data_IF_097879746443
#
_entry.id   IF_097879746443
#
_cell.length_a   1.000
_cell.length_b   1.000
_cell.length_c   1.000
_cell.angle_alpha   90.00
_cell.angle_beta   90.00
_cell.angle_gamma   90.00
#
_symmetry.space_group_name_H-M   'P 1'
#
loop_
_entity.id
_entity.type
_entity.pdbx_description
1 polymer ?
#
# COMPACT_ATOMS: atom_id res chain seq x y z
N UNK A 1 4.32 3.63 -23.20
CA UNK A 1 3.33 4.37 -24.16
C UNK A 1 4.09 6.23 -24.02
N UNK A 2 5.19 6.23 -24.72
CA UNK A 2 5.98 7.39 -24.92
C UNK A 2 5.21 8.76 -25.41
N UNK A 3 5.38 9.95 -24.17
CA UNK A 3 3.55 10.22 -24.82
C UNK A 3 4.55 12.41 -25.30
N UNK A 4 5.72 11.63 -24.94
CA UNK A 4 6.89 13.06 -25.51
C UNK A 4 8.41 12.30 -25.67
N UNK A 5 8.62 12.89 -26.91
CA UNK A 5 9.93 11.82 -27.36
C UNK A 5 11.12 12.23 -26.50
N UNK A 6 11.19 13.16 -25.78
CA UNK A 6 12.39 13.48 -25.13
C UNK A 6 12.87 13.05 -23.90
N UNK A 7 11.01 12.41 -23.42
CA UNK A 7 11.16 11.81 -22.42
C UNK A 7 12.01 10.45 -22.65
N UNK A 8 11.80 9.70 -23.33
CA UNK A 8 12.57 8.56 -23.66
C UNK A 8 13.98 8.33 -23.56
N UNK A 9 14.43 9.53 -24.46
CA UNK A 9 15.85 9.99 -24.42
C UNK A 9 16.33 10.31 -23.10
N UNK A 10 15.93 11.21 -22.11
CA UNK A 10 16.08 11.81 -21.13
C UNK A 10 16.19 11.15 -19.92
N UNK A 11 15.13 9.66 -20.57
CA UNK A 11 15.19 8.45 -19.42
C UNK A 11 16.33 7.78 -19.41
N UNK A 12 17.16 7.72 -20.73
CA UNK A 12 18.28 6.54 -20.63
C UNK A 12 19.90 7.35 -20.00
N UNK A 13 19.56 8.65 -19.05
CA UNK A 13 19.92 9.39 -18.36
C UNK A 13 20.20 9.70 -16.93
N UNK A 14 19.31 9.37 -16.88
CA UNK A 14 18.88 9.13 -15.23
C UNK A 14 19.58 8.56 -13.87
N UNK A 15 19.55 9.62 -13.34
CA UNK A 15 20.43 8.97 -12.06
C UNK A 15 19.35 9.10 -10.56
N UNK A 16 18.37 9.28 -10.50
CA UNK A 16 17.91 9.22 -9.15
C UNK A 16 16.49 8.87 -9.43
N UNK A 17 15.48 8.08 -8.78
CA UNK A 17 14.15 7.57 -9.61
C UNK A 17 13.67 8.12 -8.58
N UNK A 18 12.36 8.57 -8.03
CA UNK A 18 11.82 8.94 -6.71
C UNK A 18 10.62 8.11 -7.45
N UNK A 19 10.16 7.03 -6.63
CA UNK A 19 8.70 6.45 -6.56
C UNK A 19 7.70 6.05 -5.98
N UNK A 20 6.30 6.44 -5.69
CA UNK A 20 5.93 6.34 -4.97
C UNK A 20 5.37 4.75 -4.74
N UNK A 21 5.15 4.32 -3.51
CA UNK A 21 5.09 3.17 -2.99
C UNK A 21 3.67 2.13 -3.91
N UNK A 22 2.63 2.75 -3.20
CA UNK A 22 0.98 3.03 -4.01
C UNK A 22 0.94 2.40 -4.99
N UNK A 23 0.56 1.35 -5.90
CA UNK A 23 -0.06 1.45 -7.05
C UNK A 23 1.28 1.33 -7.99
N UNK A 24 2.58 1.62 -7.72
CA UNK A 24 3.35 1.60 -7.97
C UNK A 24 4.04 -0.05 -8.08
N UNK A 25 5.02 0.50 -6.52
CA UNK A 25 5.61 -1.23 -6.24
C UNK A 25 4.53 -1.75 -5.95
N UNK A 26 3.54 -1.38 -4.91
CA UNK A 26 2.87 -2.61 -4.65
C UNK A 26 1.61 -2.59 -5.80
N UNK A 27 0.69 -3.72 -5.90
CA UNK A 27 -0.42 -3.51 -6.51
C UNK A 27 -1.76 -2.30 -6.38
N UNK A 28 -1.46 -1.95 -5.29
CA UNK A 28 -2.59 -0.58 -5.15
C UNK A 28 -4.10 -1.61 -4.09
N UNK A 29 -4.23 -2.88 -4.12
CA UNK A 29 -4.85 -3.42 -3.89
C UNK A 29 -4.87 -4.16 -1.80
N UNK A 30 -5.41 -3.35 -1.20
CA UNK A 30 -5.23 -4.47 -0.29
C UNK A 30 -5.78 -5.64 0.18
N UNK A 31 -5.31 -6.69 0.46
CA UNK A 31 -5.26 -7.77 0.98
C UNK A 31 -5.36 -8.05 2.40
N UNK A 32 -6.01 -9.06 2.75
CA UNK A 32 -5.81 -10.02 4.13
C UNK A 32 -4.34 -10.40 3.29
N UNK A 33 -3.39 -10.20 4.30
CA UNK A 33 -2.01 -11.59 4.58
C UNK A 33 -2.11 -12.38 5.54
N UNK A 34 -2.51 -11.88 7.11
CA UNK A 34 -2.77 -13.10 8.18
C UNK A 34 -3.86 -12.95 8.76
N UNK A 35 -4.47 -13.86 9.25
CA UNK A 35 -5.65 -13.62 10.71
C UNK A 35 -4.96 -14.50 11.87
N UNK A 36 -4.87 -13.60 13.21
CA UNK A 36 -4.31 -13.73 14.22
C UNK A 36 -5.72 -14.29 14.96
N UNK A 37 -6.23 -15.21 15.34
CA UNK A 37 -6.90 -15.71 15.95
C UNK A 37 -6.43 -15.50 17.91
N UNK A 38 -7.70 -15.73 18.82
CA UNK A 38 -7.76 -14.90 19.96
C UNK A 38 -6.75 -15.94 20.89
N UNK A 39 -6.38 -17.07 20.29
CA UNK A 39 -5.71 -18.16 20.94
C UNK A 39 -4.19 -18.11 20.35
N UNK A 40 -3.70 -16.79 20.09
CA UNK A 40 -2.34 -16.45 19.16
C UNK A 40 -1.80 -17.15 18.29
N UNK A 41 -3.06 -18.27 17.35
CA UNK A 41 -2.49 -18.67 16.27
C UNK A 41 -2.92 -17.71 14.69
N UNK A 42 -1.78 -18.04 13.77
CA UNK A 42 -1.33 -17.26 12.69
C UNK A 42 -2.20 -18.44 11.35
N UNK A 43 -2.51 -17.58 10.75
CA UNK A 43 -3.45 -18.05 9.78
C UNK A 43 -3.39 -17.36 8.35
N UNK A 44 -3.04 -17.72 6.90
CA UNK A 44 -2.78 -17.16 5.76
C UNK A 44 -3.77 -16.96 5.11
N UNK A 45 -4.79 -18.47 5.03
CA UNK A 45 -6.04 -18.54 4.44
C UNK A 45 -7.27 -18.48 4.97
N UNK A 46 -8.56 -18.49 5.14
CA UNK A 46 -9.83 -18.77 5.36
C UNK A 46 -9.59 -20.46 5.99
N UNK A 47 -9.39 -20.97 4.90
CA UNK A 47 -9.22 -22.42 4.12
C UNK A 47 -8.88 -23.32 5.55
N UNK A 48 -7.69 -22.66 6.17
CA UNK A 48 -6.47 -22.98 7.54
C UNK A 48 -7.28 -22.69 8.47
N UNK A 49 -8.53 -21.66 8.49
CA UNK A 49 -9.04 -21.51 10.09
C UNK A 49 -10.51 -22.45 9.88
N UNK A 50 -9.89 -23.26 11.22
CA UNK A 50 -11.68 -24.42 11.99
C UNK A 50 -12.51 -23.76 11.59
N UNK A 51 -13.34 -24.91 11.30
CA UNK A 51 -14.64 -24.22 10.56
C UNK A 51 -15.28 -23.69 11.77
N UNK A 52 -15.13 -23.89 12.82
CA UNK A 52 -16.23 -22.95 13.73
C UNK A 52 -16.00 -21.63 13.93
N UNK A 53 -14.70 -20.81 13.68
CA UNK A 53 -14.55 -19.92 13.92
C UNK A 53 -14.58 -19.28 12.73
N UNK A 54 -14.43 -19.90 11.70
CA UNK A 54 -14.48 -19.48 10.21
C UNK A 54 -15.73 -19.05 9.90
N UNK A 55 -17.22 -19.42 10.35
CA UNK A 55 -18.32 -19.39 10.55
C UNK A 55 -18.50 -18.03 11.15
N UNK A 56 -18.18 -17.86 11.91
CA UNK A 56 -17.60 -16.58 13.10
C UNK A 56 -17.55 -15.48 12.56
N UNK A 57 -16.01 -15.80 12.20
CA UNK A 57 -15.60 -14.95 11.02
C UNK A 57 -16.36 -14.30 9.87
N UNK A 58 -16.98 -15.30 8.99
CA UNK A 58 -17.57 -15.44 8.04
C UNK A 58 -18.98 -14.45 8.31
N UNK A 59 -19.76 -14.91 9.23
CA UNK A 59 -20.54 -14.03 9.88
C UNK A 59 -20.64 -12.48 9.97
N UNK A 60 -19.28 -11.98 11.17
CA UNK A 60 -19.08 -11.17 11.56
C UNK A 60 -18.44 -10.15 10.26
N UNK A 61 -18.10 -10.44 9.29
CA UNK A 61 -17.76 -9.72 8.16
C UNK A 61 -18.76 -9.70 7.61
N UNK A 62 -19.84 -10.03 6.99
CA UNK A 62 -20.90 -10.02 6.16
C UNK A 62 -21.95 -8.89 6.10
N UNK A 63 -22.41 -9.21 7.36
CA UNK A 63 -23.39 -8.76 8.23
C UNK A 63 -22.85 -7.14 9.12
N UNK A 64 -21.56 -7.10 9.15
CA UNK A 64 -20.67 -5.65 9.59
C UNK A 64 -20.44 -4.89 9.00
N UNK A 65 -20.52 -5.18 7.24
CA UNK A 65 -19.91 -4.33 6.27
C UNK A 65 -21.39 -3.96 4.99
N UNK A 66 -21.34 -2.56 5.18
CA UNK A 66 -22.69 -1.98 4.40
C UNK A 66 -22.21 -2.48 3.07
N UNK A 67 -21.96 -3.18 2.41
CA UNK A 67 -21.95 -3.49 0.99
C UNK A 67 -22.55 -4.43 0.36
N UNK A 68 -22.87 -3.65 -1.20
CA UNK A 68 -23.41 -5.18 -2.34
C UNK A 68 -22.47 -5.54 -2.70
N UNK A 69 -22.54 -6.69 -2.65
CA UNK A 69 -22.01 -7.70 -3.50
C UNK A 69 -22.77 -7.88 -4.76
N UNK A 70 -21.71 -7.73 -5.94
CA UNK A 70 -22.50 -9.13 -7.10
C UNK A 70 -20.75 -9.82 -7.48
N UNK A 71 -21.57 -11.07 -7.57
CA UNK A 71 -21.13 -12.48 -7.94
C UNK A 71 -20.62 -12.85 -9.34
N UNK A 72 -20.76 -11.80 -9.89
CA UNK A 72 -21.34 -12.57 -11.68
C UNK A 72 -19.61 -13.26 -11.69
N UNK A 73 -18.49 -12.58 -11.56
CA UNK A 73 -17.54 -13.29 -11.15
C UNK A 73 -16.96 -13.77 -10.00
N UNK A 74 -17.16 -14.90 -9.78
CA UNK A 74 -16.62 -15.50 -8.70
C UNK A 74 -15.33 -15.66 -8.43
N UNK A 75 -14.27 -15.13 -9.08
CA UNK A 75 -13.02 -14.91 -8.75
C UNK A 75 -12.70 -13.73 -8.76
N UNK A 76 -13.19 -12.71 -8.88
CA UNK A 76 -13.29 -11.34 -8.92
C UNK A 76 -14.63 -10.68 -8.50
N UNK A 77 -15.24 -10.94 -7.24
CA UNK A 77 -16.54 -10.27 -6.72
C UNK A 77 -16.37 -8.85 -7.02
N UNK A 78 -17.33 -8.39 -7.35
CA UNK A 78 -17.75 -6.84 -7.76
C UNK A 78 -18.28 -6.51 -6.27
N UNK A 79 -17.60 -5.77 -5.56
CA UNK A 79 -18.37 -4.98 -4.10
C UNK A 79 -17.90 -3.80 -4.27
N UNK A 80 -19.52 -3.28 -4.25
CA UNK A 80 -19.87 -1.70 -3.86
C UNK A 80 -19.84 -1.21 -2.86
N UNK A 81 -19.93 0.06 -2.65
CA UNK A 81 -19.85 0.74 -1.13
C UNK A 81 -18.71 0.04 0.04
N UNK A 82 -18.51 -0.51 0.02
CA UNK A 82 -17.21 -1.09 0.68
C UNK A 82 -15.89 0.14 0.55
N UNK A 83 -15.37 0.66 2.15
CA UNK A 83 -13.86 1.04 1.67
C UNK A 83 -13.03 -0.16 1.51
N UNK A 84 -12.08 0.45 1.13
CA UNK A 84 -10.88 -0.27 1.04
C UNK A 84 -10.15 -1.55 1.57
N UNK A 85 -10.59 -0.96 3.33
CA UNK A 85 -10.31 -2.12 4.28
C UNK A 85 -11.15 -3.23 4.42
N UNK A 86 -12.35 -2.71 4.22
CA UNK A 86 -13.81 -3.63 4.31
C UNK A 86 -14.01 -4.54 3.09
N UNK A 87 -13.64 -4.06 1.46
CA UNK A 87 -13.59 -5.11 0.39
C UNK A 87 -12.80 -5.60 0.95
N UNK A 88 -10.96 -5.53 1.36
CA UNK A 88 -10.12 -6.68 1.51
C UNK A 88 -10.38 -7.63 2.20
N UNK A 89 -11.63 -7.27 3.39
CA UNK A 89 -12.00 -8.00 4.73
C UNK A 89 -12.91 -9.04 3.86
N UNK A 90 -13.68 -8.56 3.11
CA UNK A 90 -15.24 -9.30 2.34
C UNK A 90 -14.49 -10.40 1.01
N UNK A 91 -13.31 -9.67 0.01
CA UNK A 91 -12.69 -10.44 -0.48
C UNK A 91 -11.75 -11.95 0.21
N UNK A 92 -11.65 -11.60 1.38
CA UNK A 92 -10.70 -12.64 2.35
C UNK A 92 -11.86 -13.84 2.26
N UNK A 93 -13.09 -13.64 2.13
CA UNK A 93 -14.14 -14.82 2.51
C UNK A 93 -14.40 -15.58 0.92
N UNK A 94 -13.63 -15.25 0.00
CA UNK A 94 -14.18 -16.02 -1.26
C UNK A 94 -14.99 -16.42 -1.80
N UNK A 95 -15.28 -17.96 -2.19
CA UNK A 95 -16.40 -18.74 -2.22
C UNK A 95 -17.96 -18.03 -0.81
N UNK A 96 -17.26 -18.27 0.53
CA UNK A 96 -18.68 -17.80 1.38
C UNK A 96 -18.87 -16.12 1.69
N UNK A 97 -18.58 -16.14 0.37
CA UNK A 97 -19.15 -14.48 0.29
C UNK A 97 -20.52 -14.45 -0.76
N UNK A 98 -20.74 -15.44 -1.09
CA UNK A 98 -22.26 -16.22 -1.27
C UNK A 98 -23.48 -16.31 -0.44
N UNK A 99 -22.78 -16.84 0.66
CA UNK A 99 -23.88 -16.76 1.98
C UNK A 99 -24.73 -15.47 2.46
N UNK A 100 -26.10 -15.46 2.44
CA UNK A 100 -27.09 -14.65 2.95
C UNK A 100 -27.99 -15.34 4.29
N UNK A 101 -27.43 -14.22 4.80
CA UNK A 101 -28.17 -14.69 6.15
C UNK A 101 -29.43 -13.32 6.24
N UNK A 102 -30.54 -14.06 5.75
CA UNK A 102 -31.83 -12.79 6.52
C UNK A 102 -31.82 -12.35 8.28
N UNK A 103 -31.08 -11.58 8.10
CA UNK A 103 -30.77 -10.72 9.46
C UNK A 103 -31.40 -9.51 8.93
N UNK A 104 -31.88 -8.54 10.26
CA UNK A 104 -32.07 -7.37 9.76
C UNK A 104 -31.10 -6.27 10.99
N UNK A 105 -31.18 -5.49 10.14
CA UNK A 105 -29.56 -4.52 11.01
C UNK A 105 -30.43 -3.77 11.61
N UNK A 106 -30.87 -3.38 12.78
CA UNK A 106 -31.57 -2.98 14.17
C UNK A 106 -31.03 -1.26 14.44
N UNK A 107 -29.43 -1.58 14.54
CA UNK A 107 -28.90 -0.18 14.85
C UNK A 107 -27.49 0.17 13.65
N UNK A 108 -26.85 0.64 13.46
CA UNK A 108 -25.65 0.60 12.99
C UNK A 108 -25.04 1.95 12.95
N UNK A 109 -23.70 2.21 13.39
CA UNK A 109 -22.46 2.88 13.82
C UNK A 109 -21.76 2.84 12.75
N UNK A 110 -21.62 3.82 11.87
CA UNK A 110 -20.66 4.08 10.81
C UNK A 110 -19.21 4.43 11.11
N UNK A 111 -18.26 3.73 10.32
CA UNK A 111 -16.71 4.42 11.00
C UNK A 111 -16.67 5.76 10.57
N UNK A 112 -16.03 6.36 11.95
CA UNK A 112 -15.53 7.65 12.20
C UNK A 112 -14.02 7.61 12.50
N UNK A 113 -13.49 8.14 12.19
CA UNK A 113 -11.53 8.75 12.46
C UNK A 113 -11.33 9.33 13.95
N UNK A 114 -12.46 9.87 14.56
CA UNK A 114 -12.28 10.26 15.87
C UNK A 114 -12.74 9.17 16.60
N UNK A 115 -13.54 7.78 16.84
CA UNK A 115 -13.16 6.67 17.13
C UNK A 115 -13.03 5.45 16.92
N UNK A 116 -13.12 5.33 15.84
CA UNK A 116 -11.63 4.48 14.70
C UNK A 116 -12.14 3.02 14.83
N UNK A 117 -13.48 2.73 15.46
CA UNK A 117 -14.45 1.56 14.78
C UNK A 117 -16.02 1.58 13.79
N UNK A 118 -16.51 0.55 13.60
CA UNK A 118 -17.87 0.84 13.46
C UNK A 118 -18.53 -0.43 14.32
N UNK A 119 -19.09 -0.02 14.41
CA UNK A 119 -20.13 -1.41 14.80
C UNK A 119 -21.89 -1.53 14.02
N UNK A 120 -22.04 -3.09 14.21
CA UNK A 120 -23.40 -3.06 13.34
C UNK A 120 -24.36 -4.35 14.36
N UNK A 121 -25.72 -3.99 15.11
CA UNK A 121 -26.60 -4.32 16.03
C UNK A 121 -27.62 -5.57 14.93
N UNK A 122 -27.54 -6.69 14.72
CA UNK A 122 -28.40 -7.49 14.22
C UNK A 122 -29.40 -8.13 15.18
N UNK A 123 -30.70 -8.10 14.96
CA UNK A 123 -31.63 -8.68 15.33
C UNK A 123 -32.20 -9.74 14.57
N UNK A 124 -32.59 -11.21 15.20
CA UNK A 124 -33.04 -12.24 14.33
C UNK A 124 -32.58 -13.57 15.40
N UNK A 125 -32.34 -14.51 14.51
CA UNK A 125 -31.91 -16.13 15.51
C UNK A 125 -30.42 -15.92 16.48
N UNK A 126 -29.79 -14.72 16.20
CA UNK A 126 -28.97 -14.34 17.15
C UNK A 126 -28.56 -13.06 17.27
N UNK A 127 -29.12 -12.28 18.32
CA UNK A 127 -29.18 -10.57 18.76
C UNK A 127 -28.18 -10.93 19.72
N UNK A 128 -27.18 -9.91 18.39
CA UNK A 128 -25.63 -9.37 18.32
C UNK A 128 -25.34 -7.87 17.96
N UNK A 129 -24.41 -7.82 18.65
CA UNK A 129 -23.58 -6.49 17.97
C UNK A 129 -22.53 -6.66 17.44
N UNK A 130 -22.26 -6.54 16.13
CA UNK A 130 -20.87 -6.95 15.26
C UNK A 130 -19.94 -5.51 15.10
N UNK A 131 -18.86 -5.67 15.78
CA UNK A 131 -17.60 -4.88 15.67
C UNK A 131 -16.44 -5.09 15.17
N UNK A 132 -15.93 -3.84 14.31
CA UNK A 132 -14.68 -3.80 13.67
C UNK A 132 -14.08 -2.57 13.92
N UNK A 133 -13.04 -2.31 13.85
CA UNK A 133 -12.37 -1.38 13.82
C UNK A 133 -10.78 -1.70 14.53
N UNK A 134 -9.98 -0.63 14.40
CA UNK A 134 -8.23 -0.09 15.24
C UNK A 134 -8.31 -1.26 16.18
N UNK A 135 -7.30 -2.45 16.07
CA UNK A 135 -6.77 -3.52 16.99
C UNK A 135 -6.85 -3.07 18.20
N UNK A 136 -6.09 -2.06 18.78
CA UNK A 136 -6.35 -1.26 19.75
C UNK A 136 -6.94 -0.75 21.00
N UNK A 137 -7.89 -0.77 19.99
CA UNK A 137 -9.50 0.14 20.49
C UNK A 137 -10.30 -1.25 21.20
N UNK A 138 -10.46 -1.94 19.65
CA UNK A 138 -11.14 -3.32 20.17
C UNK A 138 -10.53 -4.35 21.19
N UNK A 139 -9.34 -4.48 21.19
CA UNK A 139 -8.62 -5.28 22.35
C UNK A 139 -8.76 -4.96 23.75
N UNK A 140 -8.81 -3.06 23.92
CA UNK A 140 -8.67 -2.91 25.24
C UNK A 140 -10.23 -3.34 25.48
N UNK A 141 -11.15 -3.60 25.13
CA UNK A 141 -12.46 -3.43 25.12
C UNK A 141 -12.88 -5.24 25.62
N UNK A 142 -12.06 -5.81 25.39
CA UNK A 142 -12.57 -7.34 25.30
C UNK A 142 -12.01 -7.89 26.50
N UNK A 143 -13.00 -8.99 26.91
CA UNK A 143 -12.93 -9.87 27.81
C UNK A 143 -12.90 -11.05 27.63
N UNK A 144 -12.79 -11.23 25.94
CA UNK A 144 -13.08 -12.76 26.05
C UNK A 144 -12.80 -13.16 24.53
N UNK A 145 -12.09 -14.24 24.41
CA UNK A 145 -12.14 -14.21 22.82
C UNK A 145 -12.79 -15.85 22.16
N UNK A 146 -12.86 -15.88 21.05
CA UNK A 146 -13.15 -17.07 20.40
C UNK A 146 -12.01 -18.13 20.24
N UNK A 147 -12.07 -19.44 20.94
CA UNK A 147 -10.97 -20.64 20.83
C UNK A 147 -11.07 -20.95 18.88
N UNK A 148 -10.46 -21.79 18.81
CA UNK A 148 -10.18 -22.26 17.13
C UNK A 148 -11.96 -23.07 16.96
N UNK A 149 -12.03 -23.93 17.92
CA UNK A 149 -13.68 -24.11 18.29
C UNK A 149 -14.99 -23.57 18.54
N UNK A 150 -14.62 -22.15 18.14
CA UNK A 150 -15.97 -21.28 18.07
C UNK A 150 -16.04 -20.85 19.17
N UNK A 151 -15.61 -21.66 20.72
CA UNK A 151 -15.78 -21.24 22.35
C UNK A 151 -15.55 -20.28 22.75
N UNK A 152 -16.50 -19.39 23.57
CA UNK A 152 -15.90 -17.97 24.55
C UNK A 152 -14.45 -18.68 25.61
N UNK A 153 -13.82 -17.83 25.97
CA UNK A 153 -12.34 -18.45 26.70
C UNK A 153 -12.11 -16.22 27.34
N UNK A 154 -11.94 -16.68 28.22
CA UNK A 154 -11.74 -15.84 28.89
C UNK A 154 -10.31 -15.09 28.34
N UNK A 155 -10.30 -13.69 27.95
CA UNK A 155 -9.05 -12.98 27.78
C UNK A 155 -8.20 -12.79 28.55
N UNK A 156 -7.38 -13.64 29.53
CA UNK A 156 -6.63 -13.47 31.03
C UNK A 156 -5.18 -12.84 30.55
N UNK A 157 -4.34 -13.34 29.49
CA UNK A 157 -2.95 -12.92 28.94
C UNK A 157 -3.18 -12.45 27.41
N UNK A 158 -3.39 -10.97 27.26
CA UNK A 158 -3.10 -10.45 26.55
C UNK A 158 -1.83 -10.05 25.30
N UNK A 159 -0.42 -10.35 25.96
CA UNK A 159 0.57 -10.53 25.92
C UNK A 159 1.38 -11.47 24.70
N UNK A 160 0.79 -12.50 24.60
CA UNK A 160 1.00 -13.54 23.55
C UNK A 160 0.35 -12.80 22.11
N UNK A 161 -0.91 -12.23 22.46
CA UNK A 161 -1.59 -11.97 21.25
C UNK A 161 -0.84 -10.24 21.35
N UNK A 162 -0.30 -9.21 22.16
CA UNK A 162 0.78 -8.34 21.55
C UNK A 162 2.02 -8.43 21.08
N UNK A 163 2.49 -9.63 21.62
CA UNK A 163 3.21 -10.26 20.43
C UNK A 163 3.41 -10.50 19.21
N UNK A 164 2.39 -10.91 18.83
CA UNK A 164 2.19 -11.30 17.67
C UNK A 164 1.77 -10.05 16.70
N UNK A 165 0.73 -9.59 17.52
CA UNK A 165 0.75 -7.32 16.46
C UNK A 165 1.49 -7.24 16.38
N UNK A 166 2.68 -6.99 17.07
CA UNK A 166 3.82 -6.12 16.94
C UNK A 166 4.60 -6.98 15.87
N UNK A 167 4.95 -8.01 15.51
CA UNK A 167 5.59 -9.20 14.71
C UNK A 167 4.71 -8.65 13.62
N UNK A 168 3.50 -8.64 13.38
CA UNK A 168 2.72 -8.35 11.75
C UNK A 168 2.71 -7.01 11.57
N UNK A 169 2.55 -6.13 12.61
CA UNK A 169 2.94 -4.70 12.63
C UNK A 169 4.47 -4.23 12.15
N UNK A 170 5.45 -4.98 12.13
CA UNK A 170 6.88 -5.37 11.90
C UNK A 170 6.98 -5.40 10.11
N UNK A 171 5.80 -6.50 10.10
CA UNK A 171 5.83 -6.71 8.53
C UNK A 171 5.08 -5.70 7.80
N UNK A 172 4.84 -4.83 8.29
CA UNK A 172 3.94 -3.68 7.37
C UNK A 172 2.49 -4.37 7.22
N UNK A 173 1.87 -4.72 8.02
CA UNK A 173 0.33 -4.78 7.78
C UNK A 173 -0.26 -3.95 9.44
N UNK A 174 -1.16 -3.69 8.52
CA UNK A 174 -2.50 -2.49 8.91
C UNK A 174 -3.40 -3.60 9.36
N UNK A 175 -3.54 -3.89 11.24
CA UNK A 175 -4.19 -4.49 11.78
C UNK A 175 -5.42 -4.11 12.05
N UNK A 176 -6.34 -4.56 11.93
CA UNK A 176 -7.77 -5.01 12.60
C UNK A 176 -8.58 -5.72 13.04
N UNK A 177 -9.06 -5.52 14.47
CA UNK A 177 -9.63 -6.19 15.09
C UNK A 177 -11.47 -6.46 15.08
N UNK A 178 -11.78 -7.54 15.16
CA UNK A 178 -13.25 -8.06 14.64
C UNK A 178 -13.57 -8.62 15.79
N UNK A 179 -14.65 -8.38 16.56
CA UNK A 179 -15.30 -8.78 17.91
C UNK A 179 -16.80 -9.01 17.88
N UNK A 180 -17.09 -9.41 18.58
CA UNK A 180 -18.78 -9.72 19.27
C UNK A 180 -18.92 -9.28 20.43
N UNK A 181 -20.18 -8.85 20.53
CA UNK A 181 -20.86 -8.34 21.99
C UNK A 181 -22.56 -8.58 21.86
N UNK A 182 -22.91 -9.56 22.97
CA UNK A 182 -24.03 -9.85 23.00
C UNK A 182 -24.66 -8.28 23.99
N UNK A 183 -23.64 -7.29 23.80
CA UNK A 183 -24.78 -5.92 24.96
C UNK A 183 -24.89 -5.26 23.71
N UNK A 184 -26.38 -4.58 23.38
CA UNK A 184 -26.58 -3.59 22.26
C UNK A 184 -25.65 -2.51 22.46
N UNK A 185 -26.09 -1.46 21.74
CA UNK A 185 -25.43 -0.62 21.05
C UNK A 185 -25.75 0.61 22.72
N UNK A 186 -25.36 1.11 22.82
CA UNK A 186 -25.63 2.11 24.48
C UNK A 186 -25.51 3.35 24.00
N UNK A 187 -26.37 3.83 23.05
CA UNK A 187 -26.16 5.79 22.52
C UNK A 187 -25.45 5.81 21.56
N UNK A 188 -25.25 7.18 20.87
CA UNK A 188 -24.91 6.81 20.18
C UNK A 188 -22.86 7.18 20.00
N UNK A 189 -22.29 6.20 19.44
CA UNK A 189 -20.73 6.52 19.20
C UNK A 189 -20.23 5.29 20.12
N UNK A 190 -20.35 4.91 20.88
CA UNK A 190 -20.08 4.52 22.25
C UNK A 190 -19.74 2.57 21.54
N UNK A 191 -18.59 2.51 22.07
CA UNK A 191 -18.47 0.54 22.01
C UNK A 191 -19.14 0.29 22.93
N UNK A 192 -19.49 -1.07 22.27
CA UNK A 192 -19.97 -1.91 23.38
C UNK A 192 -19.08 -2.31 23.99
N UNK A 193 -19.93 -2.79 25.75
CA UNK A 193 -18.97 -3.87 26.88
C UNK A 193 -18.78 -4.85 26.49
N UNK A 194 -18.12 -5.50 26.96
CA UNK A 194 -17.46 -6.86 27.14
C UNK A 194 -17.35 -7.36 25.79
N UNK A 195 -16.92 -7.03 25.04
CA UNK A 195 -16.67 -7.79 23.68
C UNK A 195 -15.77 -9.06 24.12
N UNK A 196 -16.34 -9.72 22.42
CA UNK A 196 -15.86 -11.03 22.48
C UNK A 196 -14.65 -10.78 20.78
N UNK A 197 -13.56 -10.81 21.56
CA UNK A 197 -12.36 -11.19 20.42
C UNK A 197 -12.55 -12.22 18.82
N UNK A 198 -13.39 -12.10 17.87
CA UNK A 198 -13.16 -12.81 16.71
C UNK A 198 -12.10 -13.97 16.22
N UNK A 199 -11.50 -12.29 15.77
CA UNK A 199 -10.05 -12.67 15.18
C UNK A 199 -9.41 -10.98 14.73
N UNK A 200 -8.16 -11.11 15.15
CA UNK A 200 -7.29 -10.04 14.08
C UNK A 200 -6.88 -10.55 12.89
N UNK A 201 -7.29 -8.97 11.95
CA UNK A 201 -6.65 -9.44 10.70
C UNK A 201 -5.66 -8.29 10.59
N UNK A 202 -4.44 -8.90 9.64
CA UNK A 202 -3.62 -8.63 9.44
C UNK A 202 -3.51 -8.06 7.01
N UNK A 203 -3.84 -6.76 7.31
CA UNK A 203 -4.43 -6.36 6.34
C UNK A 203 -2.73 -5.38 5.36
N UNK A 204 -2.54 -5.88 4.08
CA UNK A 204 -1.80 -5.50 3.65
C UNK A 204 -1.53 -5.41 2.03
N UNK A 205 -1.04 -4.10 1.39
CA UNK A 205 -1.01 -3.92 -0.23
C UNK A 205 0.10 -4.91 -0.64
N UNK A 206 -0.09 -5.93 -1.67
CA UNK A 206 1.28 -6.86 -2.09
C UNK A 206 2.02 -6.12 -2.83
N UNK A 207 3.16 -7.10 -2.81
CA UNK A 207 4.35 -6.25 -3.59
C UNK A 207 3.82 -7.23 -4.48
N UNK A 208 4.23 -6.03 -6.02
CA UNK A 208 4.19 -6.81 -7.35
C UNK A 208 5.50 -7.53 -7.63
N UNK A 209 5.40 -9.03 -7.63
CA UNK A 209 5.80 -9.93 -7.66
C UNK A 209 7.61 -9.89 -8.43
N UNK A 210 7.65 -8.73 -9.33
CA UNK A 210 8.42 -8.23 -10.58
C UNK A 210 9.21 -6.99 -10.18
N UNK A 211 8.38 -6.32 -8.88
CA UNK A 211 9.19 -5.15 -8.30
C UNK A 211 10.64 -5.17 -7.46
N UNK A 212 10.75 -6.13 -6.64
CA UNK A 212 12.36 -6.41 -6.56
C UNK A 212 12.98 -6.28 -7.26
N UNK A 213 12.99 -7.59 -8.45
CA UNK A 213 13.86 -7.30 -9.42
C UNK A 213 14.09 -6.41 -10.38
N UNK A 214 12.69 -5.52 -10.36
CA UNK A 214 13.24 -4.34 -10.89
C UNK A 214 13.55 -2.96 -10.67
N UNK A 215 13.78 -3.15 -8.87
CA UNK A 215 14.43 -2.23 -7.96
C UNK A 215 15.98 -2.51 -8.63
N UNK A 216 16.33 -3.92 -7.90
CA UNK A 216 17.32 -4.15 -7.93
C UNK A 216 18.29 -4.06 -9.38
N UNK A 217 17.97 -4.05 -10.30
CA UNK A 217 18.20 -3.85 -11.80
C UNK A 217 18.13 -2.21 -12.10
N UNK A 218 17.38 -1.63 -11.77
CA UNK A 218 17.33 -0.04 -11.45
C UNK A 218 18.65 0.62 -10.80
N UNK A 219 18.97 -0.02 -9.61
CA UNK A 219 20.34 0.07 -8.77
C UNK A 219 21.80 -0.01 -9.42
N UNK A 220 21.82 -1.49 -10.00
CA UNK A 220 22.45 -2.07 -11.10
C UNK A 220 22.77 -1.49 -12.06
N UNK A 221 22.44 -0.85 -12.61
CA UNK A 221 22.18 0.25 -13.97
C UNK A 221 23.04 1.82 -13.23
N UNK A 222 23.30 2.00 -11.98
CA UNK A 222 23.57 2.89 -11.08
C UNK A 222 22.48 3.92 -10.72
N UNK A 223 21.39 3.49 -10.80
CA UNK A 223 20.06 4.61 -10.31
C UNK A 223 19.98 4.54 -9.07
N UNK A 224 19.52 5.54 -8.34
CA UNK A 224 19.52 5.84 -7.31
C UNK A 224 17.64 5.45 -6.63
N UNK A 225 17.49 4.93 -6.22
CA UNK A 225 15.85 4.52 -6.28
C UNK A 225 15.34 5.12 -4.62
N UNK A 226 14.23 6.14 -4.76
CA UNK A 226 14.24 6.70 -3.22
C UNK A 226 12.88 6.83 -3.09
N UNK A 227 12.36 5.89 -2.29
CA UNK A 227 10.49 5.74 -1.83
C UNK A 227 10.45 6.98 -1.10
N UNK A 228 8.80 7.17 -2.18
CA UNK A 228 8.47 8.16 -0.98
C UNK A 228 7.15 7.44 -0.77
N UNK A 229 6.53 7.57 0.21
CA UNK A 229 4.78 7.20 0.66
C UNK A 229 4.47 8.11 2.09
N UNK A 230 3.33 7.90 1.77
CA UNK A 230 2.68 8.71 2.99
C UNK A 230 2.05 7.40 3.79
N UNK A 231 2.59 6.36 3.74
CA UNK A 231 2.64 5.31 4.67
C UNK A 231 3.41 5.41 5.93
N UNK A 232 3.28 4.89 7.35
CA UNK A 232 3.84 4.92 8.51
C UNK A 232 5.30 4.32 8.12
N UNK A 233 6.36 5.27 8.90
CA UNK A 233 7.94 5.16 8.21
C UNK A 233 8.33 3.24 8.67
N UNK A 234 7.67 2.66 9.97
CA UNK A 234 7.81 1.38 9.89
C UNK A 234 7.47 0.63 9.00
N UNK A 235 5.93 0.91 8.29
CA UNK A 235 5.54 0.05 6.79
C UNK A 235 6.52 0.24 5.71
N UNK A 236 6.72 1.89 5.95
CA UNK A 236 7.65 2.76 4.39
C UNK A 236 9.13 1.26 4.36
N UNK A 237 9.64 1.11 5.67
CA UNK A 237 11.28 1.15 6.31
C UNK A 237 10.76 -0.69 5.82
N UNK A 238 10.21 -1.46 6.10
CA UNK A 238 9.72 -2.91 5.68
C UNK A 238 9.45 -3.36 4.08
N UNK A 239 8.75 -2.41 3.44
CA UNK A 239 8.87 -2.69 2.30
C UNK A 239 9.88 -2.01 1.84
N UNK A 240 10.58 -1.25 1.63
CA UNK A 240 12.09 -0.85 1.18
C UNK A 240 12.92 -1.74 1.43
N UNK A 241 13.13 -2.43 2.41
CA UNK A 241 13.89 -3.77 2.32
C UNK A 241 13.22 -4.61 1.92
N UNK A 242 12.28 -5.53 1.50
CA UNK A 242 11.12 -6.31 0.67
C UNK A 242 11.20 -5.91 -0.63
N UNK A 243 11.36 -5.21 -1.24
CA UNK A 243 11.82 -4.37 -2.48
C UNK A 243 13.65 -4.28 -2.88
N UNK A 244 14.35 -4.41 -1.51
CA UNK A 244 15.91 -3.75 -1.53
C UNK A 244 16.24 -2.54 -2.00
N UNK A 245 15.25 -1.58 -1.80
CA UNK A 245 15.70 0.02 -1.86
C UNK A 245 16.28 0.05 -0.50
N UNK A 246 15.77 -0.61 0.70
CA UNK A 246 17.06 -0.63 1.81
C UNK A 246 17.81 -1.24 2.30
N UNK A 247 19.32 -1.24 2.05
CA UNK A 247 20.46 -2.52 2.72
C UNK A 247 20.89 -1.96 3.57
N UNK A 248 21.48 -2.72 4.20
CA UNK A 248 22.08 -2.90 5.77
C UNK A 248 23.20 -1.82 6.02
N UNK A 249 23.92 -1.31 4.58
CA UNK A 249 24.66 -0.23 4.99
C UNK A 249 24.11 1.19 4.91
N UNK A 250 23.77 1.75 5.90
CA UNK A 250 23.69 3.46 6.26
C UNK A 250 22.15 3.55 5.61
N UNK A 251 21.14 3.72 5.71
CA UNK A 251 19.91 3.19 5.15
C UNK A 251 19.27 4.89 5.77
N UNK A 252 19.25 5.77 5.28
CA UNK A 252 18.71 7.31 5.82
C UNK A 252 17.02 7.12 5.11
N UNK A 253 16.34 7.19 6.31
CA UNK A 253 14.54 6.87 6.34
C UNK A 253 14.28 8.15 7.22
N UNK A 254 13.51 9.35 6.48
CA UNK A 254 13.13 10.46 7.13
C UNK A 254 11.58 10.45 6.93
N UNK A 255 11.06 11.37 7.85
CA UNK A 255 9.33 11.46 7.89
C UNK A 255 9.18 13.13 7.36
N UNK A 256 8.33 13.29 6.94
CA UNK A 256 7.44 14.20 6.38
C UNK A 256 7.94 15.40 7.83
N UNK A 257 7.71 15.37 8.76
CA UNK A 257 8.28 16.49 9.93
C UNK A 257 10.24 16.69 9.46
N UNK A 258 10.66 15.33 9.69
CA UNK A 258 11.94 15.77 9.39
C UNK A 258 12.74 16.46 8.25
N UNK A 259 12.10 16.51 7.18
CA UNK A 259 11.78 17.41 5.86
C UNK A 259 11.76 18.42 5.94
N UNK A 260 10.73 19.01 6.80
CA UNK A 260 10.02 20.58 6.88
C UNK A 260 11.07 21.38 8.04
N UNK A 261 11.67 19.68 8.88
CA UNK A 261 12.47 20.83 9.96
C UNK A 261 14.26 20.82 9.23
N UNK A 262 14.11 20.16 8.20
CA UNK A 262 15.49 20.60 7.50
C UNK A 262 15.49 21.61 6.38
N UNK A 263 17.16 22.06 6.44
CA UNK A 263 17.14 22.78 4.91
C UNK A 263 17.01 22.44 3.93
N UNK A 264 17.04 23.15 2.51
CA UNK A 264 17.28 22.88 1.55
C UNK A 264 18.84 22.36 1.34
N UNK A 265 19.99 23.25 2.06
CA UNK A 265 21.36 22.69 2.08
C UNK A 265 21.67 21.14 3.02
N UNK A 266 20.66 21.10 3.75
CA UNK A 266 20.75 19.97 4.71
C UNK A 266 20.67 18.80 4.11
N UNK A 267 19.17 18.78 3.03
CA UNK A 267 18.73 17.79 2.05
C UNK A 267 19.82 17.11 1.28
N UNK A 268 19.96 18.48 0.47
CA UNK A 268 20.96 18.36 -0.59
C UNK A 268 22.57 17.31 -0.38
N UNK A 269 22.51 17.32 1.16
CA UNK A 269 23.93 16.37 1.73
C UNK A 269 23.51 15.36 1.71
N UNK A 270 22.41 15.00 2.39
CA UNK A 270 21.73 13.49 2.66
C UNK A 270 21.13 12.62 1.79
N UNK A 271 21.20 13.60 0.58
CA UNK A 271 20.21 13.04 -0.70
C UNK A 271 20.86 11.33 -1.27
N UNK A 272 22.41 11.59 -1.35
CA UNK A 272 23.21 10.33 -1.66
C UNK A 272 22.73 8.85 -0.96
N UNK A 273 22.31 9.21 0.64
CA UNK A 273 21.83 8.32 1.11
C UNK A 273 20.44 8.31 1.88
N UNK A 274 19.82 8.88 1.07
CA UNK A 274 18.32 8.89 1.47
C UNK A 274 18.06 7.55 0.40
N UNK A 275 17.16 6.88 1.23
CA UNK A 275 15.91 5.58 0.83
C UNK A 275 14.79 5.87 0.70
N UNK A 276 14.33 6.81 2.23
CA UNK A 276 12.69 6.42 1.94
C UNK A 276 12.84 7.62 2.39
N UNK A 277 11.31 8.60 2.01
CA UNK A 277 10.59 9.83 3.11
C UNK A 277 8.91 8.98 3.15
N UNK A 278 9.01 8.48 4.22
CA UNK A 278 7.62 8.28 5.48
C UNK A 278 6.63 9.41 5.11
N UNK A 279 5.04 9.33 5.22
CA UNK A 279 4.29 9.83 5.70
C UNK A 279 4.49 11.27 5.20
N UNK A 280 4.69 11.22 3.58
CA UNK A 280 5.39 12.92 2.48
C UNK A 280 4.06 12.79 2.62
N UNK A 281 4.42 14.20 2.46
CA UNK A 281 3.19 15.20 1.70
C UNK A 281 3.54 15.60 0.53
N UNK A 282 2.52 15.87 -0.42
CA UNK A 282 2.44 16.05 -2.06
C UNK A 282 3.22 17.30 -2.68
N UNK A 283 3.57 18.24 -1.50
CA UNK A 283 4.76 19.25 -1.39
C UNK A 283 6.11 18.91 -1.19
N UNK A 284 6.28 17.45 -0.46
CA UNK A 284 7.45 16.80 0.20
C UNK A 284 8.44 16.17 -1.31
N UNK A 285 7.08 15.80 -2.20
CA UNK A 285 7.81 15.02 -3.44
C UNK A 285 8.01 16.13 -4.07
N UNK A 286 7.25 16.88 -4.74
CA UNK A 286 7.82 18.59 -5.69
C UNK A 286 9.41 19.05 -4.71
N UNK A 287 9.40 19.20 -3.61
CA UNK A 287 10.63 19.97 -3.36
C UNK A 287 11.34 18.67 -3.12
N UNK A 288 12.04 17.01 -2.85
CA UNK A 288 12.69 16.44 -3.62
C UNK A 288 13.09 16.51 -4.86
N UNK A 289 12.46 16.21 -5.58
CA UNK A 289 12.06 16.73 -7.55
C UNK A 289 13.59 17.93 -7.46
N UNK A 290 13.16 19.08 -7.17
CA UNK A 290 13.43 20.22 -7.52
C UNK A 290 14.93 20.11 -6.23
N UNK A 291 15.32 19.92 -5.37
CA UNK A 291 16.68 19.77 -4.77
C UNK A 291 17.59 18.95 -5.46
N UNK A 292 17.27 17.63 -5.73
CA UNK A 292 17.97 16.87 -6.60
C UNK A 292 18.48 17.32 -7.79
N UNK A 293 17.33 17.94 -8.71
CA UNK A 293 17.85 19.00 -10.03
C UNK A 293 18.61 19.67 -9.56
N UNK A 294 18.88 20.55 -8.42
CA UNK A 294 19.67 21.65 -8.09
C UNK A 294 21.12 20.65 -7.72
N UNK A 295 21.53 19.35 -7.72
CA UNK A 295 22.43 19.08 -7.09
C UNK A 295 22.72 18.51 -9.28
N UNK A 296 22.41 18.92 -10.55
CA UNK A 296 22.94 18.68 -11.92
C UNK A 296 22.45 17.38 -11.97
N UNK A 297 21.21 16.29 -11.13
CA UNK A 297 21.19 14.94 -11.23
C UNK A 297 19.65 14.59 -12.41
N UNK A 298 19.67 13.86 -13.39
CA UNK A 298 18.84 13.74 -13.92
C UNK A 298 17.71 13.08 -13.05
N UNK A 299 16.71 13.31 -12.83
CA UNK A 299 15.43 12.98 -11.84
C UNK A 299 14.23 12.26 -13.01
N UNK A 300 13.91 11.46 -11.99
CA UNK A 300 12.69 10.68 -12.57
C UNK A 300 12.09 10.80 -11.66
N UNK A 301 10.64 10.58 -11.73
CA UNK A 301 9.22 10.34 -10.58
C UNK A 301 8.42 9.35 -11.36
N UNK A 302 8.12 8.67 -10.39
CA UNK A 302 6.39 7.87 -10.50
C UNK A 302 5.41 8.51 -9.82
N UNK A 303 4.20 8.21 -10.61
CA UNK A 303 2.94 8.64 -10.02
C UNK A 303 1.64 8.29 -10.50
N UNK A 304 0.96 7.78 -9.48
CA UNK A 304 -0.75 7.50 -10.04
C UNK A 304 -1.44 8.31 -9.49
N UNK A 305 -1.16 8.88 -8.15
CA UNK A 305 -2.39 9.85 -8.01
C UNK A 305 -2.64 11.13 -8.28
N UNK A 306 -3.34 12.01 -8.16
CA UNK A 306 -3.67 13.48 -8.15
C UNK A 306 -2.62 13.82 -7.65
N UNK A 307 -1.91 13.70 -6.69
CA UNK A 307 -1.19 14.09 -5.84
C UNK A 307 0.36 14.10 -6.34
N UNK A 308 0.61 13.54 -6.74
CA UNK A 308 2.33 13.21 -7.78
C UNK A 308 2.29 14.16 -9.05
N UNK A 309 1.13 14.59 -9.85
CA UNK A 309 1.23 15.28 -10.62
C UNK A 309 2.13 16.50 -10.82
N UNK A 310 1.89 17.15 -9.92
CA UNK A 310 3.80 18.36 -9.54
C UNK A 310 4.66 18.06 -9.87
N UNK A 311 4.83 16.74 -9.15
CA UNK A 311 6.06 15.89 -8.85
C UNK A 311 6.84 15.53 -10.02
N UNK A 312 5.65 15.15 -10.81
CA UNK A 312 6.09 14.26 -12.03
C UNK A 312 5.82 15.18 -13.47
N UNK A 313 5.50 16.10 -12.97
CA UNK A 313 5.52 17.37 -14.32
C UNK A 313 6.87 18.02 -14.00
N UNK A 314 7.39 18.03 -13.17
CA UNK A 314 8.57 19.04 -12.63
C UNK A 314 9.97 17.62 -12.12
N UNK A 315 10.00 16.67 -12.35
CA UNK A 315 10.38 15.54 -13.19
C UNK A 315 11.14 15.86 -14.28
N UNK A 316 12.70 15.54 -14.61
CA UNK A 316 13.03 15.48 -16.22
C UNK A 316 12.61 14.42 -16.96
N UNK A 317 12.29 13.53 -16.09
CA UNK A 317 11.09 12.22 -16.82
C UNK A 317 10.04 11.67 -15.83
N UNK A 318 8.58 12.41 -16.09
CA UNK A 318 7.32 11.75 -15.15
C UNK A 318 7.16 10.54 -15.77
N UNK A 319 7.01 9.89 -15.58
CA UNK A 319 6.38 8.40 -15.42
C UNK A 319 4.99 7.77 -14.51
N UNK A 320 3.71 7.47 -15.83
CA UNK A 320 2.80 7.57 -15.00
C UNK A 320 2.50 6.32 -15.04
N UNK A 321 1.50 5.65 -13.79
CA UNK A 321 1.41 4.11 -13.82
C UNK A 321 -0.59 4.65 -15.12
N UNK A 322 -0.33 3.49 -16.11
CA UNK A 322 -1.73 2.84 -16.35
C UNK A 322 -3.08 2.85 -16.05
N UNK A 323 -2.74 2.30 -14.80
CA UNK A 323 -4.23 2.52 -13.63
C UNK A 323 -4.49 4.14 -13.11
N UNK A 324 -2.96 4.75 -13.11
CA UNK A 324 -2.81 5.92 -12.37
C UNK A 324 -4.29 7.19 -13.23
N UNK A 325 -4.08 8.39 -12.87
CA UNK A 325 -5.35 9.42 -12.86
C UNK A 325 -5.03 10.09 -13.84
N UNK A 326 -6.03 10.39 -14.67
CA UNK A 326 -5.64 11.11 -16.11
C UNK A 326 -4.64 12.35 -15.98
N UNK A 327 -4.77 13.01 -14.53
CA UNK A 327 -4.18 14.34 -14.24
C UNK A 327 -2.27 14.12 -14.44
N UNK A 328 -2.39 12.63 -13.86
CA UNK A 328 -0.96 12.27 -13.80
C UNK A 328 -0.69 12.01 -14.99
N UNK A 329 -1.66 11.04 -15.93
CA UNK A 329 -1.06 10.45 -17.03
C UNK A 329 -0.57 11.82 -18.11
N UNK A 330 -1.38 12.41 -17.97
CA UNK A 330 -0.94 14.15 -18.65
C UNK A 330 -0.41 14.90 -18.35
N UNK A 331 0.27 14.67 -17.12
CA UNK A 331 1.30 15.27 -16.62
C UNK A 331 3.22 14.96 -16.92
N UNK A 332 2.91 13.16 -17.29
CA UNK A 332 3.80 12.24 -17.63
C UNK A 332 4.10 12.28 -19.15
N UNK A 333 5.40 12.07 -19.00
CA UNK A 333 6.28 11.96 -20.26
C UNK A 333 5.79 10.56 -21.19
N UNK A 334 5.99 9.78 -19.78
CA UNK A 334 6.05 8.09 -20.22
C UNK A 334 4.98 7.74 -19.71
N UNK A 335 3.81 7.02 -20.02
CA UNK A 335 2.79 6.01 -19.31
C UNK A 335 2.93 4.53 -19.62
N UNK A 336 3.18 3.95 -18.65
CA UNK A 336 3.17 2.50 -17.96
C UNK A 336 1.91 2.00 -18.01
N UNK A 337 1.52 1.08 -19.26
CA UNK A 337 0.27 0.91 -19.73
C UNK A 337 0.16 -0.36 -18.96
N UNK A 338 0.81 -1.45 -18.97
CA UNK A 338 1.30 -2.69 -18.04
C UNK A 338 1.02 -2.35 -16.74
N UNK A 339 1.37 -0.93 -16.11
CA UNK A 339 1.40 -1.18 -14.44
C UNK A 339 2.66 -1.83 -13.91
N UNK A 340 3.35 -1.94 -14.93
CA UNK A 340 4.68 -2.92 -14.35
C UNK A 340 6.04 -2.43 -14.38
N UNK A 341 6.59 -2.53 -13.02
CA UNK A 341 7.86 -1.90 -12.88
C UNK A 341 9.07 -2.07 -13.89
N UNK A 342 9.11 -2.97 -14.31
CA UNK A 342 9.98 -4.01 -15.35
C UNK A 342 9.60 -2.78 -16.61
N UNK A 343 8.82 -2.44 -17.00
CA UNK A 343 8.42 -1.45 -18.56
C UNK A 343 9.40 0.07 -18.13
N UNK A 344 9.35 0.28 -16.61
CA UNK A 344 9.81 1.51 -16.32
C UNK A 344 11.55 0.94 -16.85
N UNK A 345 12.20 0.33 -16.52
CA UNK A 345 13.31 -0.18 -16.50
C UNK A 345 14.13 -0.42 -18.09
N UNK A 346 12.63 -1.14 -18.60
CA UNK A 346 12.85 -1.42 -19.99
C UNK A 346 13.53 0.18 -21.05
N UNK A 347 12.07 0.98 -20.24
CA UNK A 347 12.60 2.50 -21.04
C UNK A 347 13.73 3.07 -20.92
N UNK A 348 13.86 3.03 -19.64
CA UNK A 348 15.49 3.34 -19.47
C UNK A 348 16.47 2.86 -20.18
N UNK A 349 16.62 1.40 -20.66
CA UNK A 349 17.18 0.22 -21.43
C UNK A 349 17.30 1.06 -22.62
N UNK A 350 15.80 1.27 -23.11
CA UNK A 350 15.95 1.84 -24.38
C UNK A 350 16.01 3.51 -24.48
N UNK A 351 16.03 3.94 -23.81
CA UNK A 351 16.90 5.59 -23.97
C UNK A 351 18.22 5.52 -23.67
N UNK A 352 19.25 4.87 -23.18
CA UNK A 352 20.53 4.51 -23.09
C UNK A 352 20.89 3.83 -24.58
N UNK A 353 20.35 2.65 -24.90
CA UNK A 353 20.14 2.92 -26.57
C UNK A 353 20.25 3.68 -27.61
N UNK A 354 19.24 4.44 -27.84
CA UNK A 354 18.81 5.68 -28.01
C UNK A 354 20.20 6.70 -28.18
N UNK A 355 20.68 7.08 -27.14
CA UNK A 355 21.95 7.76 -26.85
C UNK A 355 22.98 7.52 -27.44
N UNK A 356 23.48 6.11 -27.07
CA UNK A 356 24.34 5.18 -27.94
C UNK A 356 24.08 5.06 -29.43
N UNK A 357 23.27 5.41 -29.87
CA UNK A 357 22.79 5.53 -31.56
C UNK A 357 22.86 6.68 -31.86
N UNK A 358 22.38 7.96 -31.53
CA UNK A 358 22.41 9.35 -31.68
C UNK A 358 23.91 9.46 -31.78
N UNK A 359 24.73 9.10 -30.85
CA UNK A 359 25.89 9.50 -30.42
C UNK A 359 27.11 8.71 -31.78
N UNK A 360 26.35 7.44 -31.76
CA UNK A 360 27.07 6.86 -33.27
C UNK A 360 26.98 7.45 -34.25
N UNK A 361 26.09 8.05 -34.83
CA UNK A 361 25.21 8.45 -35.80
C UNK A 361 26.05 9.81 -36.24
N UNK A 362 26.37 10.71 -35.00
CA UNK A 362 26.78 12.33 -34.83
C UNK A 362 28.03 12.25 -35.32
N UNK A 363 28.65 10.65 -34.91
CA UNK A 363 30.16 10.79 -35.30
C UNK A 363 30.09 10.59 -36.65
N UNK A 364 29.60 9.40 -36.99
CA UNK A 364 29.46 9.23 -38.47
C UNK A 364 29.19 10.53 -39.42
N UNK A 365 28.53 11.21 -39.12
CA UNK A 365 27.91 12.30 -39.89
C UNK A 365 29.19 13.45 -39.56
N UNK A 366 29.73 13.59 -38.94
CA UNK A 366 30.77 14.44 -38.69
C UNK A 366 32.05 14.01 -39.32
N UNK A 367 32.50 12.98 -39.36
CA UNK A 367 33.50 12.48 -40.26
C UNK A 367 33.21 12.32 -41.68
N UNK A 368 31.89 12.59 -42.34
CA UNK A 368 31.29 12.43 -43.57
C UNK A 368 31.86 13.73 -43.94
N UNK A 369 31.08 14.77 -43.28
CA UNK A 369 31.22 16.00 -43.37
C UNK A 369 32.46 16.91 -43.44
N UNK A 370 33.51 16.41 -42.32
CA UNK A 370 34.81 17.26 -42.44
C UNK A 370 35.45 15.86 -43.68
N UNK A 371 35.33 15.08 -44.36
CA UNK A 371 35.85 13.92 -45.54
C UNK A 371 35.42 15.16 -46.55
N UNK A 372 34.49 15.36 -46.67
CA UNK A 372 33.74 16.29 -47.84
C UNK A 372 34.53 18.23 -47.90
N UNK A 373 34.39 18.20 -47.32
CA UNK A 373 35.27 19.43 -47.14
C UNK A 373 36.27 19.61 -47.13
N UNK A 374 37.19 18.78 -47.22
CA UNK A 374 38.98 18.58 -47.13
C UNK A 374 38.86 17.82 -48.86
#
# INVERSE_FOLDING_TARGET
LVRKLLGIETSGSLNVLFSDKTGTLTQGKLQVANVLSGDGQNFQSLDQIPEALQNEIVFSLLNNTSASINLEDPTNPLIVGANPTGKALLQFLGPRLAEKDNLEAVADIPFNSAYKFSATQIDGQRALTLVKGAVEIITSECTHYLNQQGKRKPLENIKDLEHSMAEMSERAMRLIGVAISEQPIAGENRLPEQLTLVAIFGLRDEMRPQSKTAVLNAQQAGIQVIMITGDSKETAQAIAREVGILSDNHPKVLNSTDLTEMSDDEIIRIMPELCVVARALPTDKSRLVKLAKQMNLVVGMTGDGVNDAPAVKNADVGFAMGNGTDMTKESSDIVILDNNFISLTNAILYGRTLLKSIRKFLVFQLSVNVAAIL
#
